data_IF_145995473139
#
_entry.id   IF_145995473139
#
_cell.length_a   1.000
_cell.length_b   1.000
_cell.length_c   1.000
_cell.angle_alpha   90.00
_cell.angle_beta   90.00
_cell.angle_gamma   90.00
#
_symmetry.space_group_name_H-M   'P 1'
#
loop_
_entity.id
_entity.type
_entity.pdbx_description
1 polymer ?
#
# COMPACT_ATOMS: atom_id res chain seq x y z
N UNK A 1 -5.17 -10.15 31.15
CA UNK A 1 -5.61 -8.42 31.42
C UNK A 1 -4.32 -7.65 30.24
N UNK A 2 -2.99 -7.36 31.39
CA UNK A 2 -2.35 -6.86 30.56
C UNK A 2 -1.67 -7.36 28.78
N UNK A 3 -1.69 -8.41 29.42
CA UNK A 3 -0.96 -9.18 28.38
C UNK A 3 -1.73 -9.51 26.92
N UNK A 4 -3.31 -9.48 27.11
CA UNK A 4 -4.25 -9.40 26.45
C UNK A 4 -4.67 -7.94 25.76
N UNK A 5 -4.27 -7.01 26.29
CA UNK A 5 -4.35 -5.45 25.97
C UNK A 5 -3.38 -5.27 25.22
N UNK A 6 -1.88 -5.44 25.25
CA UNK A 6 -0.74 -5.65 25.19
C UNK A 6 -0.89 -5.98 23.23
N UNK A 7 -1.59 -7.66 24.06
CA UNK A 7 -2.03 -8.62 22.02
C UNK A 7 -3.06 -7.87 20.95
N UNK A 8 -4.06 -6.86 21.68
CA UNK A 8 -4.60 -6.24 20.92
C UNK A 8 -4.10 -4.82 20.33
N UNK A 9 -3.35 -3.99 21.42
CA UNK A 9 -2.92 -2.97 20.42
C UNK A 9 -1.99 -3.02 19.73
N UNK A 10 -1.07 -4.43 19.70
CA UNK A 10 -0.05 -4.59 18.69
C UNK A 10 -0.71 -5.21 17.29
N UNK A 11 -1.99 -5.89 17.43
CA UNK A 11 -2.60 -6.21 16.38
C UNK A 11 -3.45 -5.10 15.53
N UNK A 12 -4.11 -3.86 16.09
CA UNK A 12 -4.42 -2.81 15.66
C UNK A 12 -3.13 -2.15 15.09
N UNK A 13 -2.01 -1.68 15.80
CA UNK A 13 -1.24 -1.22 15.02
C UNK A 13 -1.17 -1.73 14.04
N UNK A 14 -0.69 -3.31 13.59
CA UNK A 14 -0.04 -3.75 12.20
C UNK A 14 -1.11 -3.75 11.42
N UNK A 15 -2.41 -4.16 12.09
CA UNK A 15 -3.30 -3.68 10.70
C UNK A 15 -3.74 -2.19 10.14
N UNK A 16 -3.13 -1.16 11.08
CA UNK A 16 -3.16 0.33 10.45
C UNK A 16 -2.00 0.56 9.83
N UNK A 17 -1.05 0.00 10.15
CA UNK A 17 0.53 -0.48 9.19
C UNK A 17 0.12 -0.42 7.88
N UNK A 18 -0.72 -1.83 7.45
CA UNK A 18 -0.73 -2.40 6.37
C UNK A 18 -1.69 -1.26 5.59
N UNK A 19 -2.98 -0.84 5.86
CA UNK A 19 -3.64 0.49 5.79
C UNK A 19 -2.59 1.66 5.50
N UNK A 20 -1.98 2.07 6.23
CA UNK A 20 -0.94 3.36 5.26
C UNK A 20 0.18 2.56 4.38
N UNK A 21 0.62 1.17 4.23
CA UNK A 21 0.96 0.89 3.21
C UNK A 21 0.00 0.83 2.11
N UNK A 22 -0.83 0.81 1.86
CA UNK A 22 -1.85 0.47 1.00
C UNK A 22 -2.21 1.89 0.43
N UNK A 23 -2.44 3.17 1.07
CA UNK A 23 -2.45 4.04 0.81
C UNK A 23 -1.07 4.81 0.28
N UNK A 24 0.74 4.51 1.08
CA UNK A 24 1.23 4.93 0.33
C UNK A 24 1.82 4.19 -1.13
N UNK A 25 1.41 2.90 -1.25
CA UNK A 25 1.48 2.27 -2.31
C UNK A 25 0.56 2.88 -3.80
N UNK A 26 -0.68 3.38 -3.21
CA UNK A 26 -1.59 4.14 -4.01
C UNK A 26 -1.17 5.46 -4.24
N UNK A 27 -0.26 6.12 -3.69
CA UNK A 27 0.41 7.54 -4.29
C UNK A 27 1.47 6.99 -4.77
N UNK A 28 2.68 6.10 -4.74
CA UNK A 28 3.42 5.80 -5.59
C UNK A 28 2.70 5.16 -7.22
N UNK A 29 1.97 4.24 -7.07
CA UNK A 29 1.09 4.33 -8.51
C UNK A 29 0.90 5.44 -9.10
N UNK A 30 0.38 6.81 -8.05
CA UNK A 30 -0.40 7.98 -9.13
C UNK A 30 0.75 8.62 -9.60
N UNK A 31 1.75 8.34 -8.91
CA UNK A 31 3.28 9.31 -9.66
C UNK A 31 3.54 8.26 -10.97
N UNK A 32 3.33 7.12 -10.94
CA UNK A 32 4.09 6.52 -12.03
C UNK A 32 2.52 6.53 -13.16
N UNK A 33 1.45 6.86 -12.86
CA UNK A 33 0.50 7.33 -13.68
C UNK A 33 0.88 8.68 -14.33
N UNK A 34 1.29 9.33 -13.49
CA UNK A 34 1.39 10.57 -13.67
C UNK A 34 2.54 11.07 -15.30
N UNK A 35 3.67 10.34 -14.19
CA UNK A 35 5.22 9.74 -15.06
C UNK A 35 4.30 9.61 -16.57
N UNK A 36 4.04 8.34 -16.84
CA UNK A 36 3.78 7.79 -17.79
C UNK A 36 2.71 8.57 -19.03
N UNK A 37 2.21 9.58 -18.36
CA UNK A 37 1.02 9.89 -19.03
C UNK A 37 1.88 11.55 -19.16
N UNK A 38 3.85 11.37 -19.23
CA UNK A 38 3.99 12.82 -19.14
C UNK A 38 3.62 13.85 -18.76
N UNK A 39 2.78 13.66 -17.18
CA UNK A 39 2.37 15.02 -16.30
C UNK A 39 3.57 14.89 -15.05
N UNK A 40 3.64 15.88 -14.03
CA UNK A 40 4.32 16.40 -13.00
C UNK A 40 4.17 14.97 -12.15
N UNK A 41 5.20 14.49 -11.74
CA UNK A 41 5.26 13.61 -10.86
C UNK A 41 4.18 13.58 -9.33
N UNK A 42 4.61 14.62 -8.59
CA UNK A 42 3.37 15.60 -7.76
C UNK A 42 4.04 14.50 -6.30
N UNK A 43 3.33 14.54 -5.34
CA UNK A 43 3.53 14.11 -3.99
C UNK A 43 3.13 12.56 -3.63
N UNK A 44 3.42 11.20 -2.66
CA UNK A 44 2.30 10.73 -2.55
C UNK A 44 1.72 11.07 -1.42
N UNK A 45 1.46 12.26 -0.82
CA UNK A 45 0.24 12.76 -0.31
C UNK A 45 -1.08 13.23 -0.95
N UNK A 46 -0.55 13.25 -2.24
CA UNK A 46 -1.94 13.75 -3.66
C UNK A 46 -2.44 12.72 -3.43
N UNK A 47 -2.37 11.67 -3.51
CA UNK A 47 -3.12 10.56 -3.54
C UNK A 47 -4.88 10.50 -2.46
N UNK A 48 -3.92 11.51 -0.83
CA UNK A 48 -5.31 11.43 -0.08
C UNK A 48 -5.63 13.01 -0.73
N UNK A 49 -4.64 13.80 -0.53
CA UNK A 49 -5.06 15.39 -0.37
C UNK A 49 -5.49 15.42 -2.04
N UNK A 50 -6.60 15.78 -2.09
CA UNK A 50 -7.22 16.21 -3.62
C UNK A 50 -8.85 16.56 -3.31
N UNK A 51 -8.96 16.97 -4.24
CA UNK A 51 -10.29 17.70 -4.74
C UNK A 51 -11.73 16.47 -5.05
N UNK A 52 -11.90 15.67 -3.87
CA UNK A 52 -13.05 14.91 -4.13
C UNK A 52 -14.48 15.11 -4.86
N UNK A 53 -14.51 16.30 -5.04
CA UNK A 53 -16.08 16.53 -6.02
C UNK A 53 -15.61 16.68 -7.76
N UNK A 54 -14.46 16.52 -7.60
CA UNK A 54 -13.59 16.28 -9.09
C UNK A 54 -13.87 14.80 -9.72
N UNK A 55 -14.29 14.50 -10.23
CA UNK A 55 -14.87 13.08 -11.17
C UNK A 55 -13.57 12.63 -11.79
N UNK A 56 -12.43 13.41 -12.27
CA UNK A 56 -11.69 13.30 -13.43
C UNK A 56 -10.24 12.69 -11.87
N UNK A 57 -9.72 13.92 -11.30
CA UNK A 57 -9.62 13.87 -10.15
C UNK A 57 -9.52 12.20 -9.50
N UNK A 58 -10.83 11.67 -9.21
CA UNK A 58 -11.18 10.59 -8.91
C UNK A 58 -11.02 9.47 -9.50
N UNK A 59 -11.46 9.35 -11.04
CA UNK A 59 -10.99 8.26 -11.53
C UNK A 59 -9.44 7.66 -12.37
N UNK A 60 -8.35 9.25 -11.68
CA UNK A 60 -6.83 8.95 -11.86
C UNK A 60 -6.46 8.00 -10.45
N UNK A 61 -7.17 8.21 -9.54
CA UNK A 61 -6.85 7.44 -8.49
C UNK A 61 -7.33 6.14 -8.34
N UNK A 62 -8.44 5.87 -9.10
CA UNK A 62 -9.11 4.81 -8.84
C UNK A 62 -8.56 3.67 -9.78
N UNK A 63 -7.83 4.34 -11.29
CA UNK A 63 -6.92 3.94 -12.37
C UNK A 63 -5.85 3.20 -11.51
N UNK A 64 -4.66 4.47 -10.80
CA UNK A 64 -4.06 4.28 -9.53
C UNK A 64 -3.82 2.87 -8.71
N UNK A 65 -4.86 3.25 -7.97
CA UNK A 65 -4.99 2.04 -6.67
C UNK A 65 -5.08 0.94 -7.84
N UNK A 66 -5.47 0.31 -8.66
CA UNK A 66 -6.26 -0.58 -9.45
C UNK A 66 -4.67 -1.10 -10.10
N UNK A 67 -3.63 -0.17 -10.50
CA UNK A 67 -2.66 -0.81 -10.91
C UNK A 67 -1.69 -1.49 -10.49
N UNK A 68 -0.80 -2.35 -10.71
CA UNK A 68 -0.20 -3.69 -9.91
C UNK A 68 -0.81 -4.33 -8.49
N UNK A 69 -1.66 -5.59 -9.03
CA UNK A 69 -2.51 -5.78 -7.96
C UNK A 69 -1.11 -6.70 -7.27
N UNK A 70 -1.49 -6.91 -6.20
CA UNK A 70 -0.80 -7.48 -5.62
C UNK A 70 -0.63 -8.65 -5.41
N UNK A 71 -1.53 -9.69 -6.39
CA UNK A 71 -1.22 -10.98 -6.31
C UNK A 71 -0.57 -11.55 -7.93
N UNK A 72 -0.31 -10.60 -8.71
CA UNK A 72 0.73 -10.17 -9.71
C UNK A 72 2.10 -10.51 -9.93
N UNK A 73 2.27 -10.30 -10.98
CA UNK A 73 4.33 -9.93 -10.76
C UNK A 73 3.71 -8.43 -11.81
N UNK A 74 5.52 -7.73 -10.96
CA UNK A 74 5.45 -6.37 -11.70
C UNK A 74 6.51 -6.33 -12.40
N UNK A 75 6.36 -6.68 -13.76
CA UNK A 75 7.17 -6.97 -14.96
C UNK A 75 7.76 -5.43 -14.77
N UNK A 76 9.50 -5.76 -14.77
CA UNK A 76 10.29 -4.17 -14.50
C UNK A 76 10.92 -4.04 -16.24
N UNK A 77 9.96 -3.64 -17.52
CA UNK A 77 10.53 -3.40 -18.58
C UNK A 77 10.38 -1.84 -18.96
N UNK A 78 10.18 -0.82 -18.09
CA UNK A 78 10.12 0.36 -18.63
C UNK A 78 11.04 0.97 -19.26
N UNK A 79 11.31 1.54 -20.47
CA UNK A 79 12.12 2.65 -21.33
C UNK A 79 12.36 3.80 -19.96
N UNK A 80 11.71 4.19 -19.65
CA UNK A 80 12.27 4.97 -18.31
C UNK A 80 12.67 4.22 -16.84
N UNK A 81 14.12 4.15 -16.61
CA UNK A 81 14.10 3.75 -15.15
C UNK A 81 13.94 4.56 -14.41
N UNK A 82 13.25 5.72 -14.10
CA UNK A 82 12.57 6.37 -13.02
C UNK A 82 11.66 5.37 -12.93
N UNK A 83 10.40 5.08 -14.08
CA UNK A 83 9.03 4.12 -14.22
C UNK A 83 9.64 2.80 -13.53
N UNK A 84 10.64 2.47 -13.21
CA UNK A 84 10.93 1.19 -12.99
C UNK A 84 11.25 0.86 -11.39
N UNK A 85 12.11 2.29 -11.32
CA UNK A 85 12.20 2.79 -9.73
C UNK A 85 11.15 2.76 -9.06
N UNK A 86 10.10 3.18 -9.40
CA UNK A 86 8.74 3.10 -9.07
C UNK A 86 8.06 1.83 -8.94
N UNK A 87 8.02 1.13 -9.74
CA UNK A 87 7.72 -0.29 -9.94
C UNK A 87 8.29 -1.08 -8.81
N UNK A 88 9.96 -0.75 -8.60
CA UNK A 88 10.45 -1.59 -7.62
C UNK A 88 9.99 -0.96 -6.31
N UNK A 89 9.75 -0.03 -5.97
CA UNK A 89 9.30 0.42 -4.83
C UNK A 89 7.63 0.13 -4.38
N UNK A 90 6.75 0.08 -5.30
CA UNK A 90 5.19 -1.02 -5.08
C UNK A 90 5.76 -2.38 -5.00
N UNK A 91 7.03 -3.23 -5.48
CA UNK A 91 7.10 -4.23 -4.45
C UNK A 91 7.79 -4.59 -3.84
N UNK A 92 8.60 -4.01 -2.73
CA UNK A 92 8.84 -3.67 -1.50
C UNK A 92 7.99 -3.29 -1.03
N UNK A 93 6.82 -2.73 -0.99
CA UNK A 93 5.26 -2.64 -0.25
C UNK A 93 5.20 -3.77 -0.25
N UNK A 94 4.67 -4.47 -1.54
CA UNK A 94 4.05 -5.62 -1.79
C UNK A 94 4.44 -7.13 -0.58
N UNK A 95 6.22 -6.88 -0.62
CA UNK A 95 6.47 -7.82 0.13
C UNK A 95 6.52 -7.55 1.62
N UNK A 96 6.59 -6.29 2.29
CA UNK A 96 6.15 -5.52 3.38
C UNK A 96 4.69 -6.25 4.05
N UNK A 97 3.68 -5.82 3.03
CA UNK A 97 2.66 -6.22 3.01
C UNK A 97 2.13 -7.86 3.39
N UNK A 98 2.62 -8.38 2.42
CA UNK A 98 2.76 -10.01 2.61
C UNK A 98 3.21 -10.51 4.45
N UNK A 99 4.54 -10.18 4.19
CA UNK A 99 5.66 -10.24 6.08
C UNK A 99 4.37 -9.72 7.34
N UNK A 100 3.72 -8.65 7.08
CA UNK A 100 2.73 -8.02 8.15
C UNK A 100 1.69 -9.08 7.95
N UNK A 101 1.08 -9.30 6.94
CA UNK A 101 -0.31 -10.16 7.17
C UNK A 101 0.19 -11.58 7.37
N UNK A 102 1.32 -12.06 7.21
CA UNK A 102 1.61 -13.51 7.98
C UNK A 102 1.55 -13.49 9.27
N UNK A 103 2.50 -12.21 9.69
CA UNK A 103 2.47 -11.58 11.39
C UNK A 103 1.24 -12.02 11.55
N UNK A 104 0.21 -11.37 10.94
CA UNK A 104 -1.50 -11.23 11.63
C UNK A 104 -1.80 -12.43 11.49
N UNK A 105 -1.46 -13.54 10.49
CA UNK A 105 -2.77 -14.70 10.72
C UNK A 105 -1.66 -15.35 11.62
N UNK A 106 -0.45 -15.65 12.43
CA UNK A 106 0.81 -15.96 13.24
C UNK A 106 -0.12 -15.29 14.56
N UNK A 107 -0.37 -14.38 14.63
CA UNK A 107 -0.94 -13.72 15.64
C UNK A 107 -2.54 -14.31 16.12
N UNK A 108 -3.30 -14.12 14.50
CA UNK A 108 -4.50 -14.52 15.10
C UNK A 108 -4.66 -16.46 15.59
N UNK A 109 -3.63 -17.03 15.31
CA UNK A 109 -3.52 -18.17 15.63
C UNK A 109 -3.25 -18.60 17.17
N UNK A 110 -2.03 -17.28 17.33
CA UNK A 110 -1.52 -17.21 18.77
C UNK A 110 -2.62 -16.83 19.99
N UNK A 111 -3.80 -16.07 19.34
CA UNK A 111 -4.45 -16.01 20.43
C UNK A 111 -5.44 -16.54 21.41
N UNK A 112 -5.50 -17.78 20.56
CA UNK A 112 -6.10 -18.48 21.74
C UNK A 112 -5.29 -18.87 23.05
N UNK A 113 -3.87 -18.62 23.03
CA UNK A 113 -2.68 -18.97 24.00
C UNK A 113 -3.04 -18.04 24.82
N UNK A 114 -3.46 -16.56 24.42
CA UNK A 114 -3.18 -15.38 25.31
C UNK A 114 -4.74 -14.65 25.94
N UNK A 115 -5.89 -15.03 25.49
CA UNK A 115 -7.55 -15.50 25.73
C UNK A 115 -7.56 -16.47 27.14
N UNK A 116 -7.62 -17.80 26.37
CA UNK A 116 -7.78 -18.91 26.98
C UNK A 116 -6.65 -19.16 28.04
#
# INVERSE_FOLDING_TARGET
MLLQFIFIFFAIILMLAIIVLFIVKAGIQLQYLRISRKKKKGHISDFVQFDYTDAGERALRWEAFLMFPLMYAIVLDEDKEELNHLKRSVKRIHITIYILLILLIIMGVYSEKVFV
#
